data_IF_075786635488
#
_entry.id   IF_075786635488
#
_cell.length_a   1.000
_cell.length_b   1.000
_cell.length_c   1.000
_cell.angle_alpha   90.00
_cell.angle_beta   90.00
_cell.angle_gamma   90.00
#
_symmetry.space_group_name_H-M   'P 1'
#
loop_
_entity.id
_entity.type
_entity.pdbx_description
1 polymer ?
#
# COMPACT_ATOMS: atom_id res chain seq x y z
N UNK A 1 -9.35 7.20 3.50
CA UNK A 1 -8.47 8.20 4.09
C UNK A 1 -7.21 7.55 2.84
N UNK A 2 -6.41 8.61 2.33
CA UNK A 2 -4.78 8.28 1.47
C UNK A 2 -4.36 9.45 1.86
N UNK A 3 -3.08 9.17 3.10
CA UNK A 3 -2.12 10.14 3.14
C UNK A 3 -0.68 9.62 2.42
N UNK A 4 0.03 10.61 1.72
CA UNK A 4 1.24 10.51 1.35
C UNK A 4 2.40 11.09 2.50
N UNK A 5 3.16 9.84 3.11
CA UNK A 5 4.14 10.58 4.42
C UNK A 5 4.92 10.03 4.04
N UNK A 6 5.91 11.44 4.81
CA UNK A 6 7.85 11.49 4.57
C UNK A 6 7.48 11.26 5.83
N UNK A 7 8.39 10.60 6.72
CA UNK A 7 8.75 10.52 8.40
C UNK A 7 10.33 9.61 8.40
N UNK A 8 10.53 10.47 9.41
CA UNK A 8 12.14 10.30 10.13
C UNK A 8 11.99 10.14 11.36
N UNK A 9 12.91 9.03 12.09
CA UNK A 9 13.07 9.16 13.81
C UNK A 9 13.10 10.80 13.91
N UNK A 10 13.63 11.37 15.19
CA UNK A 10 12.33 10.32 15.63
C UNK A 10 11.24 10.43 15.75
N UNK A 11 10.26 10.98 14.72
CA UNK A 11 8.94 10.78 14.85
C UNK A 11 8.86 9.15 13.60
N UNK A 12 7.13 8.90 13.18
CA UNK A 12 7.02 8.20 13.17
C UNK A 12 5.37 7.88 13.48
N UNK A 13 4.67 6.83 13.20
CA UNK A 13 3.73 6.17 13.98
C UNK A 13 3.93 5.22 15.26
N UNK A 14 3.96 6.07 16.58
CA UNK A 14 3.75 5.28 17.75
C UNK A 14 2.64 4.01 18.01
N UNK A 15 2.50 3.51 19.25
CA UNK A 15 1.67 1.97 19.31
C UNK A 15 0.27 3.39 19.04
N UNK A 16 -0.54 2.75 18.22
CA UNK A 16 -2.11 2.79 18.46
C UNK A 16 -3.03 1.71 17.61
N UNK A 17 -4.25 2.12 17.84
CA UNK A 17 -5.18 0.68 17.40
C UNK A 17 -5.72 1.12 16.09
N UNK A 18 -5.99 0.11 15.36
CA UNK A 18 -6.92 0.17 14.39
C UNK A 18 -8.00 -1.16 14.52
N UNK A 19 -9.58 -0.68 13.92
CA UNK A 19 -10.40 -1.85 13.93
C UNK A 19 -11.41 -1.23 12.69
N UNK A 20 -12.03 -2.44 12.35
CA UNK A 20 -13.33 -2.34 10.80
C UNK A 20 -12.90 -1.75 9.92
N UNK A 21 -11.76 -1.76 9.68
CA UNK A 21 -10.85 -0.82 8.27
C UNK A 21 -9.64 -1.69 7.71
N UNK A 22 -9.51 -2.19 6.66
CA UNK A 22 -8.27 -2.30 6.45
C UNK A 22 -6.87 -0.83 5.93
N UNK A 23 -5.56 -0.89 6.30
CA UNK A 23 -4.83 -0.41 6.04
C UNK A 23 -3.85 -1.34 4.84
N UNK A 24 -3.58 0.37 4.05
CA UNK A 24 -2.65 -0.61 3.21
C UNK A 24 -1.46 0.17 2.83
N UNK A 25 -0.29 -0.30 3.61
CA UNK A 25 1.03 0.77 3.51
C UNK A 25 2.00 0.36 2.22
N UNK A 26 2.17 1.76 1.74
CA UNK A 26 2.99 0.54 0.64
C UNK A 26 4.45 2.04 0.04
N UNK A 27 5.20 1.22 0.63
CA UNK A 27 6.48 2.39 0.68
C UNK A 27 6.92 2.53 -0.78
N UNK A 28 7.32 3.54 -1.17
CA UNK A 28 7.35 4.22 -2.48
C UNK A 28 9.06 3.58 -3.10
N UNK A 29 8.85 3.41 -3.92
CA UNK A 29 10.18 2.50 -4.96
C UNK A 29 11.24 3.54 -4.42
N UNK A 30 11.16 4.95 -4.82
CA UNK A 30 12.08 5.76 -4.51
C UNK A 30 12.36 6.34 -3.24
N UNK A 31 11.39 5.38 -1.79
CA UNK A 31 11.58 5.82 -0.61
C UNK A 31 13.14 5.71 -0.02
N UNK A 32 13.96 6.51 0.44
CA UNK A 32 15.36 6.60 0.67
C UNK A 32 15.82 5.60 2.28
N UNK A 33 14.99 5.69 2.93
CA UNK A 33 14.85 4.59 4.07
C UNK A 33 13.50 3.54 4.24
N UNK A 34 13.59 2.64 4.91
CA UNK A 34 13.03 1.43 5.12
C UNK A 34 11.63 1.79 6.34
N UNK A 35 10.66 1.16 6.55
CA UNK A 35 9.80 1.37 7.45
C UNK A 35 9.80 -0.15 8.35
N UNK A 36 9.96 0.28 9.54
CA UNK A 36 10.03 -0.75 10.64
C UNK A 36 8.20 -0.82 10.77
N UNK A 37 7.45 -2.18 11.40
CA UNK A 37 6.29 -2.44 11.93
C UNK A 37 6.45 -3.45 13.03
N UNK A 38 5.76 -2.85 14.09
CA UNK A 38 5.41 -4.09 15.23
C UNK A 38 4.37 -3.97 15.34
N UNK A 39 3.41 -5.22 16.09
CA UNK A 39 1.98 -5.50 16.65
C UNK A 39 2.24 -5.80 18.04
N UNK A 40 0.81 -5.70 19.04
CA UNK A 40 0.78 -6.53 20.50
C UNK A 40 0.55 -8.21 20.20
N UNK A 41 0.60 -8.29 19.02
CA UNK A 41 0.80 -10.26 18.58
C UNK A 41 2.77 -10.64 18.77
N UNK A 42 3.11 -9.45 18.87
CA UNK A 42 4.62 -9.83 18.52
C UNK A 42 5.46 -10.30 17.27
N UNK A 43 4.43 -9.51 16.18
CA UNK A 43 4.80 -9.56 14.64
C UNK A 43 5.31 -8.60 14.80
N UNK A 44 6.56 -8.48 13.75
CA UNK A 44 7.48 -7.67 13.49
C UNK A 44 7.75 -8.08 12.16
N UNK A 45 8.23 -6.68 11.15
CA UNK A 45 8.82 -6.89 10.00
C UNK A 45 9.20 -4.95 9.66
N UNK A 46 9.84 -5.56 8.43
CA UNK A 46 10.59 -4.15 8.07
C UNK A 46 10.28 -4.47 6.04
N UNK A 47 9.70 -2.88 5.88
CA UNK A 47 9.27 -2.72 4.07
C UNK A 47 10.07 -1.52 4.26
N UNK A 48 11.02 -2.97 2.74
CA UNK A 48 11.79 -1.82 1.83
C UNK A 48 11.21 -0.89 1.11
N UNK A 49 12.12 -0.37 0.44
CA UNK A 49 11.41 0.70 -0.77
C UNK A 49 10.84 0.02 -1.92
N UNK A 50 9.46 0.49 -1.85
CA UNK A 50 8.63 -0.50 -3.24
C UNK A 50 7.35 -1.69 -2.52
N UNK A 51 7.92 -2.22 -0.98
CA UNK A 51 7.14 -2.90 -0.74
C UNK A 51 6.29 -2.77 0.17
N UNK A 52 5.16 -3.84 0.09
CA UNK A 52 3.60 -4.03 1.01
C UNK A 52 3.03 -4.29 1.85
N UNK A 53 2.37 -3.37 2.63
CA UNK A 53 1.87 -4.17 3.56
C UNK A 53 0.14 -3.83 3.30
N UNK A 54 -0.11 -4.76 3.24
CA UNK A 54 -2.24 -4.88 3.79
C UNK A 54 -2.49 -5.47 4.97
N UNK A 55 -2.86 -5.03 5.70
CA UNK A 55 -3.26 -5.06 7.15
C UNK A 55 -4.61 -4.97 6.98
N UNK A 56 -5.44 -5.94 7.44
CA UNK A 56 -6.92 -6.47 8.00
C UNK A 56 -6.70 -6.56 9.48
N UNK A 57 -6.99 -5.37 10.34
CA UNK A 57 -7.55 -5.50 11.82
C UNK A 57 -8.43 -6.20 11.95
N UNK A 58 -9.53 -6.39 11.33
CA UNK A 58 -10.92 -6.88 11.64
C UNK A 58 -11.01 -6.61 13.03
N UNK A 59 -10.98 -7.56 14.05
CA UNK A 59 -11.69 -7.03 15.30
C UNK A 59 -10.56 -6.28 16.05
N UNK A 60 -9.76 -5.71 15.65
CA UNK A 60 -8.54 -4.78 16.55
C UNK A 60 -7.37 -5.47 16.06
N UNK A 61 -6.29 -4.84 16.10
CA UNK A 61 -4.74 -4.02 16.49
C UNK A 61 -4.40 -3.11 17.68
N UNK A 62 -3.20 -3.46 18.10
CA UNK A 62 -2.78 -2.10 18.62
C UNK A 62 -1.42 -2.60 17.83
N UNK A 63 -0.41 -1.30 17.23
CA UNK A 63 0.49 -2.02 15.89
C UNK A 63 0.84 -0.22 16.43
N UNK A 64 3.07 -0.29 15.80
CA UNK A 64 3.41 0.72 15.65
C UNK A 64 4.00 0.55 13.82
N UNK A 65 4.51 1.68 13.14
CA UNK A 65 5.21 1.96 11.98
C UNK A 65 6.07 3.61 12.46
N UNK A 66 7.16 2.51 12.37
CA UNK A 66 8.41 3.45 12.92
C UNK A 66 9.37 3.56 11.89
N UNK A 67 10.00 4.69 10.93
CA UNK A 67 10.97 4.58 10.57
C UNK A 67 12.45 3.66 10.72
N UNK A 68 12.77 3.21 10.02
CA UNK A 68 14.39 2.29 10.61
C UNK A 68 15.63 3.18 10.48
N UNK A 69 15.70 4.77 10.26
CA UNK A 69 16.76 4.96 10.29
C UNK A 69 16.28 6.60 10.68
N UNK A 70 17.37 7.47 11.53
CA UNK A 70 17.83 9.04 11.56
C UNK A 70 17.83 9.73 10.22
N UNK A 71 18.68 9.05 9.59
CA UNK A 71 19.43 9.35 8.64
C UNK A 71 18.76 9.39 7.28
N UNK A 72 18.02 8.95 7.13
CA UNK A 72 17.07 8.11 5.57
C UNK A 72 15.22 7.91 6.22
N UNK A 73 14.91 9.15 5.73
CA UNK A 73 13.20 9.08 6.24
C UNK A 73 12.64 7.85 5.16
N UNK A 74 11.43 7.56 5.81
CA UNK A 74 10.28 6.10 5.35
C UNK A 74 9.96 7.83 4.42
N UNK A 75 9.11 7.18 2.97
CA UNK A 75 8.24 7.67 1.77
C UNK A 75 7.70 6.74 1.45
N UNK A 76 6.19 7.41 1.71
CA UNK A 76 4.93 5.88 1.28
C UNK A 76 3.67 6.67 1.22
N UNK A 77 2.84 5.62 0.84
CA UNK A 77 1.43 5.66 0.92
C UNK A 77 0.50 4.70 1.92
N UNK A 78 -0.38 5.86 2.88
CA UNK A 78 -0.86 4.74 3.18
C UNK A 78 -2.71 5.27 3.30
N UNK A 79 -3.11 3.69 3.09
CA UNK A 79 -4.46 4.04 2.25
C UNK A 79 -5.37 3.04 2.99
N UNK A 80 -6.58 3.65 3.54
CA UNK A 80 -7.48 2.85 4.60
C UNK A 80 -8.85 2.90 3.75
N UNK A 81 -8.81 1.60 3.67
CA UNK A 81 -10.13 0.67 2.92
C UNK A 81 -11.15 0.13 4.10
N UNK A 82 -12.47 0.47 3.91
CA UNK A 82 -13.29 0.27 4.87
C UNK A 82 -14.05 -1.25 4.25
N UNK A 83 -13.61 -1.72 5.48
CA UNK A 83 -14.49 -3.36 5.88
C UNK A 83 -16.01 -3.59 5.77
N UNK A 84 -16.76 -3.94 4.38
CA UNK A 84 -18.36 -4.55 4.95
C UNK A 84 -18.54 -4.71 6.18
N UNK A 85 -19.73 -4.56 6.77
CA UNK A 85 -20.35 -4.39 8.44
C UNK A 85 -19.93 -6.06 8.62
N UNK A 86 -20.21 -7.03 7.87
CA UNK A 86 -20.03 -8.49 8.32
C UNK A 86 -18.65 -8.74 8.27
N UNK A 87 -17.63 -8.20 8.09
CA UNK A 87 -15.93 -8.29 8.12
C UNK A 87 -15.99 -7.52 9.08
N UNK A 88 -15.95 -6.70 10.00
CA UNK A 88 -15.08 -6.36 10.85
C UNK A 88 -15.13 -6.27 12.27
N UNK A 89 -15.04 -8.12 11.94
CA UNK A 89 -14.83 -8.43 13.52
C UNK A 89 -14.18 -9.58 12.55
N UNK A 90 -13.61 -9.82 12.03
CA UNK A 90 -12.90 -11.47 11.69
C UNK A 90 -11.23 -11.00 12.20
N UNK A 91 -10.22 -11.89 12.44
CA UNK A 91 -9.38 -12.41 13.00
C UNK A 91 -8.35 -11.25 12.28
N UNK A 92 -6.87 -10.59 13.28
CA UNK A 92 -6.10 -9.85 12.11
C UNK A 92 -5.74 -10.54 11.15
N UNK A 93 -5.12 -9.97 10.11
CA UNK A 93 -4.55 -10.60 9.34
C UNK A 93 -3.94 -9.87 8.17
N UNK A 94 -2.45 -10.18 7.99
CA UNK A 94 -1.60 -9.27 6.89
C UNK A 94 -1.41 -10.07 6.16
N UNK A 95 -0.84 -9.67 4.78
CA UNK A 95 -0.32 -9.44 3.44
C UNK A 95 1.11 -9.09 3.43
N UNK A 96 2.34 -9.39 3.31
CA UNK A 96 3.83 -9.06 2.83
C UNK A 96 3.86 -9.12 1.79
N UNK A 97 4.23 -8.77 0.67
CA UNK A 97 4.72 -9.24 -0.43
C UNK A 97 5.55 -8.07 -0.85
N UNK A 98 6.68 -7.91 -1.00
CA UNK A 98 8.16 -7.66 -1.33
C UNK A 98 7.85 -6.94 -2.42
N UNK A 99 8.56 -5.92 -2.96
CA UNK A 99 8.99 -5.25 -4.38
C UNK A 99 8.81 -6.04 -5.56
N UNK A 100 9.94 -7.30 -5.89
CA UNK A 100 9.86 -7.61 -6.64
C UNK A 100 8.66 -8.86 -6.78
N UNK A 101 8.01 -9.52 -5.86
CA UNK A 101 6.56 -10.17 -6.07
C UNK A 101 5.46 -8.93 -6.31
N UNK A 102 5.17 -8.27 -6.73
CA UNK A 102 4.49 -7.00 -7.33
C UNK A 102 4.89 -7.32 -9.06
N UNK A 103 3.33 -7.97 -9.46
CA UNK A 103 3.33 -7.90 -10.76
C UNK A 103 3.25 -6.62 -11.66
N UNK A 104 4.27 -6.66 -12.88
CA UNK A 104 5.01 -5.33 -13.81
C UNK A 104 3.82 -5.72 -14.88
N UNK A 105 3.38 -4.43 -15.40
CA UNK A 105 3.20 -4.98 -16.75
C UNK A 105 3.89 -3.20 -17.56
N UNK A 106 4.10 -3.30 -18.78
CA UNK A 106 4.84 -2.35 -19.31
C UNK A 106 4.45 -2.25 -21.52
N UNK A 107 4.02 -0.96 -21.41
CA UNK A 107 3.86 -0.95 -22.99
C UNK A 107 4.32 0.75 -23.21
N UNK A 108 5.17 0.32 -24.20
CA UNK A 108 5.63 1.97 -24.55
C UNK A 108 6.27 3.06 -23.14
N UNK A 109 6.02 3.72 -22.99
CA UNK A 109 6.49 4.77 -21.86
C UNK A 109 5.97 4.52 -20.78
N UNK A 110 4.77 3.98 -20.55
CA UNK A 110 4.40 3.40 -19.81
C UNK A 110 4.17 1.87 -18.65
N UNK A 111 4.35 1.89 -17.65
CA UNK A 111 4.48 0.52 -16.68
C UNK A 111 3.65 0.82 -15.74
N UNK A 112 3.24 -0.19 -15.51
CA UNK A 112 2.16 -0.07 -14.33
C UNK A 112 2.87 -1.43 -13.68
N UNK A 113 2.44 -1.18 -12.01
CA UNK A 113 3.55 -1.77 -11.01
C UNK A 113 1.63 -2.44 -9.98
N UNK A 114 1.30 -3.70 -10.02
CA UNK A 114 -0.26 -3.76 -10.16
C UNK A 114 -0.22 -4.19 -8.44
N UNK A 115 -0.81 -3.32 -7.65
CA UNK A 115 -0.81 -3.27 -6.16
C UNK A 115 -2.14 -4.63 -5.98
N UNK A 116 -3.29 -3.63 -6.44
CA UNK A 116 -4.33 -4.94 -6.27
C UNK A 116 -5.38 -4.69 -7.86
N UNK A 117 -6.06 -6.08 -8.19
CA UNK A 117 -6.81 -6.04 -9.14
C UNK A 117 -5.83 -6.49 -10.08
N UNK A 118 -5.70 -6.16 -11.86
CA UNK A 118 -5.44 -6.19 -12.91
C UNK A 118 -5.41 -4.70 -13.53
N UNK A 119 -3.99 -4.65 -14.29
CA UNK A 119 -3.55 -3.79 -15.14
C UNK A 119 -2.37 -4.18 -16.02
N UNK A 120 -3.33 -4.16 -17.80
CA UNK A 120 -2.42 -4.31 -19.39
C UNK A 120 -2.25 -5.85 -18.80
N UNK A 121 -3.30 -6.50 -18.59
CA UNK A 121 -2.94 -8.08 -18.23
C UNK A 121 -2.06 -9.14 -17.25
N UNK A 122 -1.82 -8.23 -16.53
CA UNK A 122 -0.99 -8.41 -15.43
C UNK A 122 -1.80 -8.83 -13.94
N UNK A 123 -2.19 -9.67 -13.17
CA UNK A 123 -3.15 -9.60 -12.18
C UNK A 123 -2.19 -9.99 -10.99
N UNK A 124 -2.37 -9.19 -10.10
CA UNK A 124 -1.97 -9.21 -8.83
C UNK A 124 -2.43 -10.16 -7.75
N UNK A 125 -1.54 -10.38 -7.15
CA UNK A 125 -1.98 -12.21 -6.13
C UNK A 125 -2.45 -11.61 -4.57
N UNK A 126 -2.41 -10.35 -4.64
CA UNK A 126 -2.77 -9.62 -3.87
C UNK A 126 -4.13 -9.93 -3.16
N UNK A 127 -4.67 -10.84 -2.05
CA UNK A 127 -5.94 -10.89 -1.51
C UNK A 127 -6.44 -9.86 -1.31
N UNK A 128 -8.05 -9.36 -1.69
CA UNK A 128 -8.78 -8.85 -1.12
C UNK A 128 -10.16 -8.66 -0.62
N UNK A 129 -10.26 -8.40 0.24
CA UNK A 129 -11.75 -8.39 1.05
C UNK A 129 -12.82 -8.41 0.29
N UNK A 130 -12.82 -7.20 -0.93
CA UNK A 130 -13.90 -7.00 -1.68
C UNK A 130 -13.12 -6.29 -3.02
N UNK A 131 -13.69 -6.36 -4.42
CA UNK A 131 -12.83 -5.86 -5.64
C UNK A 131 -11.92 -4.74 -5.00
N UNK A 132 -11.02 -4.74 -5.41
CA UNK A 132 -10.01 -3.06 -5.61
C UNK A 132 -9.01 -3.15 -6.70
N UNK A 133 -9.21 -2.22 -7.47
CA UNK A 133 -8.38 -1.90 -8.34
C UNK A 133 -7.72 -0.58 -7.46
N UNK A 134 -5.95 -1.11 -7.02
CA UNK A 134 -4.81 -0.20 -6.85
C UNK A 134 -3.62 -0.46 -7.75
N UNK A 135 -3.07 0.56 -8.71
CA UNK A 135 -1.75 0.24 -9.62
C UNK A 135 -1.37 1.77 -9.72
N UNK A 136 0.08 1.60 -9.53
CA UNK A 136 1.18 2.33 -9.76
C UNK A 136 1.76 2.84 -10.66
N UNK A 137 1.26 3.80 -11.88
CA UNK A 137 1.41 4.03 -12.77
C UNK A 137 2.92 4.66 -12.97
N UNK A 138 4.18 4.61 -13.59
CA UNK A 138 4.57 5.19 -14.21
C UNK A 138 5.07 5.62 -15.72
N UNK A 139 5.43 6.88 -15.79
CA UNK A 139 5.58 7.51 -17.80
C UNK A 139 6.98 8.05 -17.40
N UNK A 140 7.41 7.23 -18.46
CA UNK A 140 9.04 7.95 -18.98
C UNK A 140 8.79 8.35 -19.91
N UNK A 141 7.89 9.05 -20.28
CA UNK A 141 7.75 10.08 -21.71
C UNK A 141 6.66 10.15 -21.56
N UNK A 142 6.29 11.50 -22.71
CA UNK A 142 4.97 11.72 -23.34
C UNK A 142 3.83 9.76 -23.64
N UNK A 143 2.69 9.61 -23.10
CA UNK A 143 1.96 8.40 -23.43
C UNK A 143 0.46 9.02 -23.22
N UNK A 144 -0.30 8.14 -23.47
CA UNK A 144 -2.22 7.88 -22.65
C UNK A 144 -1.95 7.04 -22.45
N UNK A 145 -2.94 6.28 -21.38
CA UNK A 145 -3.25 5.36 -21.07
C UNK A 145 -4.49 5.48 -20.48
N UNK A 146 -5.14 3.98 -20.91
CA UNK A 146 -6.45 3.95 -21.13
C UNK A 146 -6.78 2.82 -19.97
N UNK A 147 -7.04 2.92 -18.31
CA UNK A 147 -7.42 2.02 -17.74
C UNK A 147 -8.69 1.82 -17.87
N UNK A 148 -9.25 0.70 -17.72
CA UNK A 148 -11.36 0.40 -17.33
C UNK A 148 -10.93 -0.09 -16.17
N UNK A 149 -12.09 0.64 -15.83
CA UNK A 149 -12.55 0.23 -14.30
C UNK A 149 -13.96 -0.30 -14.27
N UNK A 150 -14.48 -1.49 -13.38
CA UNK A 150 -15.70 -1.52 -12.99
C UNK A 150 -16.41 -0.66 -12.88
N UNK A 151 -17.95 -0.78 -13.74
CA UNK A 151 -18.79 0.84 -12.98
C UNK A 151 -19.19 0.82 -11.95
N UNK A 152 -18.67 0.09 -11.28
CA UNK A 152 -19.70 -0.45 -10.04
C UNK A 152 -18.35 0.59 -8.94
N UNK A 153 -16.89 0.83 -9.34
CA UNK A 153 -15.86 1.46 -8.38
C UNK A 153 -16.49 3.09 -8.32
N UNK A 154 -15.50 3.34 -7.28
CA UNK A 154 -15.31 4.67 -6.64
C UNK A 154 -13.64 4.89 -7.26
N UNK A 155 -13.39 5.68 -7.81
CA UNK A 155 -12.29 5.97 -8.33
C UNK A 155 -12.01 7.45 -8.43
N UNK A 156 -10.55 7.22 -7.92
CA UNK A 156 -9.30 8.71 -7.59
C UNK A 156 -8.20 8.32 -8.40
N UNK A 157 -7.34 9.27 -8.87
CA UNK A 157 -6.08 9.39 -8.80
C UNK A 157 -5.22 10.30 -8.16
N UNK A 158 -4.22 9.66 -7.74
CA UNK A 158 -3.46 10.55 -6.86
C UNK A 158 -1.82 10.45 -7.68
N UNK A 159 -0.90 11.90 -7.75
CA UNK A 159 -0.07 11.93 -8.31
C UNK A 159 0.79 12.28 -7.45
N UNK A 160 2.19 11.18 -7.60
CA UNK A 160 3.17 11.55 -7.10
C UNK A 160 4.36 12.15 -7.20
N UNK A 161 4.52 12.42 -8.45
CA UNK A 161 5.72 13.37 -8.79
C UNK A 161 5.25 13.26 -10.40
N UNK A 162 5.45 14.52 -11.09
CA UNK A 162 5.69 14.87 -12.53
C UNK A 162 4.10 15.57 -12.85
N UNK A 163 4.01 15.78 -14.00
CA UNK A 163 2.72 16.51 -14.56
C UNK A 163 2.42 15.81 -15.86
#
# INVERSE_FOLDING_TARGET
>A
MLDEFNVALPGGFPDHPHRGFETVTYLLPESPGNLLHEDFMGNKGELAPGDLQWMCPGRGILHSEMPASRDAPAIGLQLWLNLPAKLKMIEPKYQEIPHAGLPRAKQGNVQAIVIAGEAMGKQSAVFTNHPITYVHFLFSGPATHFHPLPPTHNAFAYVISGS
#
